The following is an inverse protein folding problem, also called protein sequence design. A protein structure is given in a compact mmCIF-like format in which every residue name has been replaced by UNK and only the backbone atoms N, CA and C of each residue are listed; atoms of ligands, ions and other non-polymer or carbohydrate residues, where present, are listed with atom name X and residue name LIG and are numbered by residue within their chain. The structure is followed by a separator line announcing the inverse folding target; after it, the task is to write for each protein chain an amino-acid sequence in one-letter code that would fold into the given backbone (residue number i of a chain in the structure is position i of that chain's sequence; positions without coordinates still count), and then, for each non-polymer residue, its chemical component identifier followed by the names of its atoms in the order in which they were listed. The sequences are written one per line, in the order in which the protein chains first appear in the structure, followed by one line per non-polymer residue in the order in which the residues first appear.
data_IF_975179908667
#
_entry.id   IF_975179908667
#
_cell.length_a   1.000
_cell.length_b   1.000
_cell.length_c   1.000
_cell.angle_alpha   90.00
_cell.angle_beta   90.00
_cell.angle_gamma   90.00
#
_symmetry.space_group_name_H-M   'P 1'
#
loop_
_entity.id
_entity.type
_entity.pdbx_description
1 polymer ?
#
# COMPACT_ATOMS: atom_id res chain seq x y z
N UNK A 1 5.78 -24.79 4.30
CA UNK A 1 5.74 -24.03 6.07
C UNK A 1 5.03 -23.48 6.42
N UNK A 2 3.82 -23.98 7.50
CA UNK A 2 3.11 -23.23 8.06
C UNK A 2 3.55 -22.07 8.88
N UNK A 3 4.68 -22.40 9.56
CA UNK A 3 5.30 -21.56 10.88
C UNK A 3 5.52 -19.93 10.40
N UNK A 4 6.16 -19.90 9.33
CA UNK A 4 5.85 -18.55 8.63
C UNK A 4 5.02 -17.71 8.66
N UNK A 5 4.06 -18.03 8.86
CA UNK A 5 2.94 -17.40 8.75
C UNK A 5 2.61 -16.39 9.87
N UNK A 6 2.98 -16.52 10.70
CA UNK A 6 2.79 -15.60 11.77
C UNK A 6 3.83 -14.69 12.53
N UNK A 7 4.91 -14.95 11.85
CA UNK A 7 5.91 -13.74 12.09
C UNK A 7 5.98 -13.31 10.89
N UNK A 8 5.61 -13.14 9.22
CA UNK A 8 5.45 -12.56 8.52
C UNK A 8 4.39 -11.54 9.29
N UNK A 9 2.77 -11.88 9.35
CA UNK A 9 2.31 -10.98 9.64
C UNK A 9 2.16 -10.12 11.19
N UNK A 10 3.00 -10.87 12.06
CA UNK A 10 3.57 -9.98 13.13
C UNK A 10 4.97 -8.76 12.43
N UNK A 11 5.57 -9.08 11.84
CA UNK A 11 6.42 -7.89 10.68
C UNK A 11 5.71 -7.30 10.25
N UNK A 12 4.69 -7.15 9.45
CA UNK A 12 3.87 -6.07 8.87
C UNK A 12 2.75 -5.66 9.68
N UNK A 13 2.35 -6.01 10.84
CA UNK A 13 2.23 -5.51 12.54
C UNK A 13 2.46 -4.46 12.58
N UNK A 14 3.82 -4.60 13.27
CA UNK A 14 5.10 -3.70 13.79
C UNK A 14 5.22 -2.42 12.65
N UNK A 15 5.65 -2.70 11.13
CA UNK A 15 6.07 -1.83 10.37
C UNK A 15 4.61 -0.88 10.52
N UNK A 16 3.67 -1.62 9.83
CA UNK A 16 2.34 -0.69 10.12
C UNK A 16 2.42 0.39 10.81
N UNK A 17 2.14 -0.06 12.35
CA UNK A 17 2.33 0.71 13.54
C UNK A 17 3.49 1.98 13.70
N UNK A 18 4.51 1.50 13.29
CA UNK A 18 5.61 2.40 13.36
C UNK A 18 5.38 3.54 11.79
N UNK A 19 4.70 3.02 10.81
CA UNK A 19 4.46 4.13 9.35
C UNK A 19 3.47 4.74 9.52
N UNK A 20 2.23 4.45 10.11
CA UNK A 20 1.03 5.02 10.81
C UNK A 20 1.22 6.22 11.50
N UNK A 21 2.49 6.70 12.38
CA UNK A 21 2.75 8.16 12.73
C UNK A 21 2.43 9.14 11.60
N UNK A 22 1.30 9.21 11.15
CA UNK A 22 0.75 10.53 10.51
C UNK A 22 0.44 11.33 11.23
N UNK A 23 0.36 12.66 10.33
CA UNK A 23 -0.24 13.87 10.95
C UNK A 23 -0.58 14.94 10.05
N UNK A 24 -1.55 15.50 10.39
CA UNK A 24 -2.17 16.72 9.14
C UNK A 24 -0.89 17.64 8.48
N UNK A 25 -0.59 17.52 7.39
CA UNK A 25 0.47 18.32 6.79
C UNK A 25 -0.64 18.78 5.61
N UNK A 26 -0.53 20.36 5.48
CA UNK A 26 -0.82 20.95 3.78
C UNK A 26 -0.21 20.32 2.71
N UNK A 27 -0.43 20.55 1.30
CA UNK A 27 0.38 20.67 0.54
C UNK A 27 1.27 22.01 0.20
N UNK A 28 2.30 21.75 0.12
CA UNK A 28 3.35 22.54 -0.30
C UNK A 28 3.80 23.02 -1.92
N UNK A 29 3.13 21.82 -3.05
CA UNK A 29 2.77 22.78 -4.23
C UNK A 29 2.01 23.80 -4.44
N UNK A 30 0.38 22.70 -3.97
CA UNK A 30 -0.78 23.41 -4.36
C UNK A 30 -0.94 24.32 -3.15
N UNK A 31 -1.20 26.14 -3.09
CA UNK A 31 -1.89 26.78 -1.96
C UNK A 31 -2.67 26.10 -1.81
N UNK A 32 -3.62 26.15 -0.54
CA UNK A 32 -5.00 25.88 0.45
C UNK A 32 -5.16 24.31 -0.13
N UNK A 33 -4.87 23.73 -0.08
CA UNK A 33 -4.55 21.83 -0.14
C UNK A 33 -4.59 21.14 0.30
N UNK A 34 -5.23 20.00 1.08
CA UNK A 34 -4.36 18.92 1.74
C UNK A 34 -4.73 17.39 0.91
N UNK A 35 -3.35 16.99 0.39
CA UNK A 35 -3.31 16.03 -0.53
C UNK A 35 -2.56 14.63 0.14
N UNK A 36 -3.18 13.55 0.50
CA UNK A 36 -2.21 12.71 0.65
C UNK A 36 -0.78 12.67 0.05
N UNK A 37 0.14 12.93 0.51
CA UNK A 37 1.82 13.38 -0.09
C UNK A 37 2.75 12.07 -0.56
N UNK A 38 2.11 10.70 -0.35
CA UNK A 38 2.81 9.44 -0.64
C UNK A 38 1.40 8.90 -2.37
N UNK A 39 0.76 10.11 -2.50
CA UNK A 39 0.05 9.79 -3.73
C UNK A 39 -0.03 10.76 -4.32
N UNK A 40 1.05 11.97 -4.11
CA UNK A 40 1.43 13.46 -5.13
C UNK A 40 2.32 12.83 -6.58
N UNK A 41 1.96 13.08 -7.74
CA UNK A 41 2.40 13.08 -8.87
C UNK A 41 3.93 13.14 -8.51
N UNK A 42 4.64 12.44 -9.55
CA UNK A 42 6.23 13.07 -9.21
C UNK A 42 6.43 14.65 -9.58
N UNK A 43 5.50 15.45 -10.41
CA UNK A 43 5.88 16.72 -10.99
C UNK A 43 5.24 17.48 -9.12
N UNK A 44 4.91 16.60 -8.40
CA UNK A 44 4.02 17.75 -7.14
C UNK A 44 4.52 16.84 -6.32
N UNK A 45 5.60 16.07 -5.70
CA UNK A 45 5.99 15.09 -5.12
C UNK A 45 7.05 16.14 -3.90
N UNK A 46 7.19 16.54 -3.23
CA UNK A 46 8.11 16.64 -2.47
C UNK A 46 8.71 15.52 -1.64
N UNK A 47 10.26 15.27 -1.82
CA UNK A 47 10.93 13.98 -1.70
C UNK A 47 11.15 13.69 -0.28
N UNK A 48 11.06 14.85 0.72
CA UNK A 48 11.46 15.23 1.85
C UNK A 48 10.43 14.62 2.72
N UNK A 49 9.02 14.58 2.21
CA UNK A 49 7.65 14.35 3.09
C UNK A 49 7.39 12.75 2.99
N UNK A 50 8.54 11.93 1.97
CA UNK A 50 8.31 10.44 2.18
C UNK A 50 9.30 9.44 2.48
N UNK A 51 8.99 8.36 3.27
CA UNK A 51 9.83 7.54 3.92
C UNK A 51 9.89 6.67 2.88
N UNK A 52 11.26 5.47 3.00
CA UNK A 52 11.85 4.93 2.29
C UNK A 52 11.00 3.50 2.42
N UNK A 53 10.00 3.15 1.02
CA UNK A 53 9.16 2.11 0.76
C UNK A 53 9.99 0.68 1.57
N UNK A 54 9.11 0.26 2.29
CA UNK A 54 9.37 -0.72 2.86
C UNK A 54 8.43 -2.44 2.14
N UNK A 55 9.21 -3.30 1.87
CA UNK A 55 8.86 -4.31 1.10
C UNK A 55 9.13 -5.40 2.17
N UNK A 56 8.29 -6.26 2.68
CA UNK A 56 7.99 -7.34 3.22
C UNK A 56 7.55 -8.47 2.66
N UNK A 57 8.28 -9.78 2.65
CA UNK A 57 8.34 -10.84 1.78
C UNK A 57 8.34 -11.92 2.57
N UNK A 58 7.15 -12.98 2.08
CA UNK A 58 7.17 -14.54 3.07
C UNK A 58 7.76 -15.12 1.80
N UNK A 59 7.11 -14.97 0.85
CA UNK A 59 7.78 -16.04 -0.50
C UNK A 59 7.70 -14.79 -1.84
N UNK A 60 7.97 -15.47 -2.79
CA UNK A 60 7.91 -14.19 -4.08
C UNK A 60 6.55 -13.97 -4.77
N UNK A 61 5.79 -14.91 -4.13
CA UNK A 61 4.56 -14.45 -4.31
C UNK A 61 3.63 -13.86 -3.31
N UNK A 62 4.25 -13.66 -1.95
CA UNK A 62 3.25 -12.84 -1.23
C UNK A 62 4.26 -12.25 -0.44
N UNK A 63 3.64 -11.04 -0.90
CA UNK A 63 4.24 -9.89 -0.17
C UNK A 63 3.92 -8.80 0.09
N UNK A 64 4.01 -6.96 0.29
CA UNK A 64 3.29 -6.07 0.99
C UNK A 64 4.71 -5.07 0.89
N UNK A 65 4.30 -3.90 0.50
CA UNK A 65 4.92 -2.99 0.44
C UNK A 65 4.44 -1.94 0.84
N UNK A 66 4.98 -1.28 1.65
CA UNK A 66 4.72 -0.15 2.61
C UNK A 66 5.49 1.28 1.96
N UNK A 67 4.34 2.08 2.09
CA UNK A 67 5.03 3.35 1.13
C UNK A 67 4.19 4.32 2.37
N UNK A 68 5.37 5.23 2.99
CA UNK A 68 4.36 6.20 4.13
C UNK A 68 5.18 7.85 3.73
N UNK A 69 4.16 8.34 4.15
CA UNK A 69 4.81 10.05 3.97
C UNK A 69 4.00 10.40 4.96
N UNK A 70 4.28 11.95 5.30
CA UNK A 70 3.86 12.94 6.81
C UNK A 70 3.27 12.11 6.86
N UNK A 71 1.88 12.55 6.15
CA UNK A 71 0.17 12.45 6.47
C UNK A 71 -0.59 11.72 5.35
N UNK A 72 0.26 10.36 5.19
CA UNK A 72 -0.52 9.36 4.54
C UNK A 72 0.37 8.09 3.98
N UNK A 73 -0.08 6.74 4.04
CA UNK A 73 0.67 5.85 4.17
C UNK A 73 -0.33 4.95 3.27
N UNK A 74 0.53 4.12 2.15
CA UNK A 74 0.12 3.35 1.60
C UNK A 74 0.50 1.85 1.16
N UNK A 75 -0.61 1.15 0.89
CA UNK A 75 0.08 -0.27 1.42
C UNK A 75 -0.84 -1.06 0.22
N UNK A 76 0.05 -1.89 -0.06
CA UNK A 76 0.04 -2.46 -1.44
C UNK A 76 0.36 -3.78 -0.91
N UNK A 77 -0.63 -4.93 -1.44
CA UNK A 77 -0.43 -6.59 -0.71
C UNK A 77 -0.32 -7.15 -2.49
N UNK A 78 0.40 -8.36 -2.12
CA UNK A 78 0.38 -9.48 -3.27
C UNK A 78 0.30 -10.76 -2.51
N UNK A 79 -1.48 -10.83 -3.04
CA UNK A 79 -1.98 -12.24 -2.51
C UNK A 79 -0.88 -13.49 -3.12
N UNK A 80 -1.36 -14.64 -2.21
CA UNK A 80 -0.67 -15.67 -3.07
C UNK A 80 -2.03 -16.38 -4.02
N UNK A 81 -1.50 -17.03 -5.34
CA UNK A 81 -2.34 -17.30 -5.92
C UNK A 81 -1.62 -18.67 -6.92
N UNK A 82 -2.18 -19.76 -6.61
CA UNK A 82 -1.27 -21.26 -6.47
C UNK A 82 -1.72 -21.34 -7.82
N UNK A 83 -2.72 -20.92 -9.08
CA UNK A 83 -3.41 -21.18 -9.94
C UNK A 83 -4.03 -20.49 -10.33
N UNK A 84 -4.56 -20.36 -11.72
CA UNK A 84 -5.26 -19.28 -12.88
C UNK A 84 -6.30 -19.46 -11.90
N UNK A 85 -6.80 -20.30 -11.55
CA UNK A 85 -8.25 -20.33 -10.71
C UNK A 85 -8.42 -18.99 -9.88
N UNK A 86 -7.35 -19.12 -9.11
CA UNK A 86 -7.17 -18.55 -7.91
C UNK A 86 -6.51 -17.19 -8.22
N UNK A 87 -6.03 -17.07 -9.03
CA UNK A 87 -5.89 -15.54 -10.49
C UNK A 87 -7.18 -14.82 -10.50
N UNK A 88 -8.41 -15.50 -11.23
CA UNK A 88 -9.05 -15.19 -11.72
C UNK A 88 -10.07 -14.71 -10.58
N UNK A 89 -9.68 -15.70 -9.18
CA UNK A 89 -11.44 -15.65 -8.38
C UNK A 89 -10.67 -13.83 -7.21
N UNK A 90 -9.12 -14.05 -7.12
CA UNK A 90 -8.33 -12.63 -6.44
C UNK A 90 -8.91 -11.61 -7.22
N UNK A 91 -8.55 -11.60 -8.74
CA UNK A 91 -8.98 -10.25 -9.69
C UNK A 91 -10.54 -10.21 -9.68
N UNK A 92 -11.44 -11.01 -9.46
CA UNK A 92 -12.62 -11.05 -8.91
C UNK A 92 -13.38 -10.21 -7.86
N UNK A 93 -12.56 -10.83 -6.54
CA UNK A 93 -12.71 -10.77 -5.62
C UNK A 93 -12.38 -9.09 -5.31
N UNK A 94 -10.79 -8.61 -5.37
CA UNK A 94 -10.35 -7.64 -5.83
C UNK A 94 -11.12 -6.27 -6.39
N UNK A 95 -11.48 -6.71 -8.02
CA UNK A 95 -12.63 -5.65 -8.21
C UNK A 95 -13.55 -5.21 -7.59
N UNK A 96 -14.14 -6.40 -7.16
CA UNK A 96 -15.42 -6.34 -6.36
C UNK A 96 -15.44 -5.05 -5.24
N UNK A 97 -14.50 -5.29 -4.63
CA UNK A 97 -14.18 -4.68 -3.35
C UNK A 97 -13.96 -3.13 -3.99
N UNK A 98 -12.84 -3.12 -4.51
CA UNK A 98 -12.23 -2.05 -5.58
C UNK A 98 -13.91 -0.93 -5.80
N UNK A 99 -14.85 -1.35 -6.36
CA UNK A 99 -16.32 -1.15 -6.52
C UNK A 99 -16.75 -0.22 -5.77
N UNK A 100 -16.37 -0.21 -4.28
CA UNK A 100 -16.73 -0.23 -3.26
C UNK A 100 -16.22 0.77 -2.43
N UNK A 101 -15.09 1.01 -2.98
CA UNK A 101 -14.29 2.14 -2.44
C UNK A 101 -14.87 3.06 -1.43
N UNK A 102 -15.91 3.37 -1.69
CA UNK A 102 -16.86 4.68 -1.08
C UNK A 102 -17.79 4.75 -0.14
N UNK A 103 -17.55 3.23 0.01
CA UNK A 103 -18.27 2.66 1.85
C UNK A 103 -16.97 2.05 2.44
N UNK A 104 -16.03 2.37 2.02
CA UNK A 104 -14.75 1.32 2.54
C UNK A 104 -13.85 2.48 2.60
N UNK A 105 -13.64 3.75 3.15
CA UNK A 105 -13.05 4.96 2.32
C UNK A 105 -11.17 4.87 2.26
N UNK A 106 -10.70 3.55 3.23
CA UNK A 106 -9.50 3.36 2.77
C UNK A 106 -8.68 2.17 1.87
N UNK A 107 -9.97 1.80 0.80
CA UNK A 107 -9.49 1.35 -0.12
C UNK A 107 -9.14 2.45 -1.34
N UNK A 108 -8.24 2.18 -2.29
CA UNK A 108 -7.74 2.79 -3.34
C UNK A 108 -9.02 2.07 -4.49
N UNK A 109 -9.60 2.84 -5.51
CA UNK A 109 -10.44 2.78 -6.75
C UNK A 109 -9.42 1.86 -7.82
N UNK A 110 -8.05 1.61 -7.53
CA UNK A 110 -7.14 0.99 -8.55
C UNK A 110 -5.75 0.63 -7.59
N UNK A 111 -5.42 -0.84 -8.04
CA UNK A 111 -4.25 -0.98 -7.30
C UNK A 111 -2.71 -0.36 -7.64
N UNK A 112 -1.49 -0.40 -7.10
CA UNK A 112 -0.46 0.41 -7.63
C UNK A 112 -0.22 -0.95 -9.38
N UNK A 113 0.63 -0.15 -9.78
CA UNK A 113 1.10 -0.62 -11.22
C UNK A 113 2.33 -2.04 -10.78
N UNK A 114 2.29 -2.75 -11.13
CA UNK A 114 3.32 -4.39 -10.75
C UNK A 114 4.62 -3.72 -11.19
N UNK A 115 5.25 -2.49 -12.09
CA UNK A 115 6.22 -2.35 -12.07
C UNK A 115 7.06 -1.21 -11.12
N UNK A 116 5.73 -0.73 -9.78
CA UNK A 116 6.58 -0.22 -8.78
C UNK A 116 6.80 -0.80 -7.92
N UNK A 117 6.35 -2.09 -8.27
CA UNK A 117 6.40 -2.79 -6.50
C UNK A 117 7.52 -3.44 -6.50
N UNK A 118 9.32 -3.24 -7.05
CA UNK A 118 10.14 -4.27 -6.89
C UNK A 118 11.29 -3.24 -6.87
N UNK A 119 11.25 -2.42 -6.52
CA UNK A 119 11.75 -1.18 -6.13
C UNK A 119 11.98 -1.47 -4.66
#
# INVERSE_FOLDING_TARGET
MALAHKPYLNCIRETLTAAMCIQNFGCQVVERHNKPEVEASNTQRSEELLMNPIVIARNENEKVMIEGSINSVRVSIKIKQADEMEEILTKKFTRFLMMRAENFVVLRRKPVEPSKRHA
#
